data_IF_273672344633
#
_entry.id   IF_273672344633
#
_cell.length_a   1.000
_cell.length_b   1.000
_cell.length_c   1.000
_cell.angle_alpha   90.00
_cell.angle_beta   90.00
_cell.angle_gamma   90.00
#
_symmetry.space_group_name_H-M   'P 1'
#
loop_
_entity.id
_entity.type
_entity.pdbx_description
1 polymer ?
#
# COMPACT_ATOMS: atom_id res chain seq x y z
N UNK A 1 22.70 21.74 11.29
CA UNK A 1 21.81 21.97 9.80
C UNK A 1 21.54 23.42 9.43
N UNK A 2 21.75 23.55 8.20
CA UNK A 2 21.40 25.37 7.90
C UNK A 2 20.12 25.04 6.36
N UNK A 3 19.32 26.14 6.78
CA UNK A 3 18.32 26.10 5.37
C UNK A 3 17.04 25.82 6.91
N UNK A 4 15.97 25.62 5.96
CA UNK A 4 14.73 25.60 6.30
C UNK A 4 14.38 23.69 6.82
N UNK A 5 13.83 23.65 8.14
CA UNK A 5 13.64 22.23 8.00
C UNK A 5 12.46 22.12 8.95
N UNK A 6 12.27 20.98 9.40
CA UNK A 6 11.02 20.72 10.27
C UNK A 6 11.38 19.26 11.49
N UNK A 7 11.23 19.48 12.50
CA UNK A 7 11.35 18.04 13.42
C UNK A 7 9.94 17.92 13.44
N UNK A 8 9.77 16.42 13.51
CA UNK A 8 8.52 15.52 13.49
C UNK A 8 8.43 14.60 14.74
N UNK A 9 9.53 15.26 15.70
CA UNK A 9 9.59 14.36 17.08
C UNK A 9 8.82 14.74 18.01
N UNK A 10 8.07 13.26 18.65
CA UNK A 10 7.51 13.53 19.92
C UNK A 10 7.91 14.44 21.28
N UNK A 11 9.04 14.22 21.25
CA UNK A 11 9.99 14.69 22.12
C UNK A 11 11.16 15.38 21.20
N UNK A 12 10.87 16.73 20.93
CA UNK A 12 12.05 17.83 20.34
C UNK A 12 13.41 17.75 20.85
N UNK A 13 14.25 17.51 20.01
CA UNK A 13 16.05 17.60 20.83
C UNK A 13 16.49 18.69 19.61
N UNK A 14 16.13 19.32 18.99
CA UNK A 14 16.98 20.54 17.70
C UNK A 14 16.00 21.83 18.47
N UNK A 15 16.44 22.92 17.59
CA UNK A 15 15.75 24.47 17.77
C UNK A 15 15.30 24.56 16.41
N UNK A 16 14.71 23.78 15.78
CA UNK A 16 13.81 23.67 14.50
C UNK A 16 12.53 23.88 14.95
N UNK A 17 11.40 24.42 13.90
CA UNK A 17 10.10 23.88 13.65
C UNK A 17 9.26 22.49 14.47
N UNK A 18 8.92 22.50 15.32
CA UNK A 18 8.39 20.83 15.47
C UNK A 18 6.63 20.91 15.12
N UNK A 19 6.87 19.47 14.70
CA UNK A 19 4.97 19.09 14.36
C UNK A 19 5.38 17.76 14.34
N UNK A 20 4.21 17.83 15.36
CA UNK A 20 4.16 16.05 15.93
C UNK A 20 3.39 15.76 15.76
N UNK A 21 2.87 14.78 14.94
CA UNK A 21 1.10 13.95 14.87
C UNK A 21 1.00 12.69 15.70
N UNK A 22 0.41 12.06 16.27
CA UNK A 22 0.38 10.41 16.64
C UNK A 22 0.01 9.86 15.50
N UNK A 23 1.47 8.64 14.53
CA UNK A 23 1.37 7.92 13.69
C UNK A 23 0.23 7.32 13.36
N UNK A 24 -0.52 7.18 12.35
CA UNK A 24 -1.33 6.43 11.97
C UNK A 24 -1.18 6.31 10.21
N UNK A 25 -2.56 5.70 9.45
CA UNK A 25 -2.53 5.26 8.51
C UNK A 25 -2.96 6.47 7.64
N UNK A 26 -3.59 7.72 8.18
CA UNK A 26 -4.02 8.58 7.89
C UNK A 26 -3.06 9.68 7.49
N UNK A 27 -1.74 9.83 8.17
CA UNK A 27 -0.82 10.91 8.60
C UNK A 27 -0.59 11.16 7.46
N UNK A 28 -0.42 12.39 7.43
CA UNK A 28 -0.31 13.52 6.39
C UNK A 28 0.73 14.93 7.45
N UNK A 29 1.69 15.56 6.53
CA UNK A 29 2.55 16.52 6.65
C UNK A 29 1.36 17.75 6.20
N UNK A 30 0.81 19.10 6.56
CA UNK A 30 0.58 19.91 5.93
C UNK A 30 1.08 20.13 4.99
N UNK A 31 0.68 21.10 3.88
CA UNK A 31 0.72 21.27 3.00
C UNK A 31 2.24 22.72 2.67
N UNK A 32 1.69 23.17 3.78
CA UNK A 32 2.80 24.70 4.05
C UNK A 32 4.10 23.79 4.68
N UNK A 33 4.52 22.52 4.52
CA UNK A 33 5.74 21.88 5.06
C UNK A 33 5.74 21.20 3.33
N UNK A 34 6.28 22.21 2.44
CA UNK A 34 7.07 21.45 1.05
C UNK A 34 8.45 22.33 1.22
N UNK A 35 9.48 21.73 -0.14
CA UNK A 35 10.52 22.15 -0.48
C UNK A 35 11.49 22.36 0.37
N UNK A 36 11.79 21.71 1.88
CA UNK A 36 12.77 21.40 2.91
C UNK A 36 13.89 20.83 2.62
N UNK A 37 14.66 21.89 3.26
CA UNK A 37 16.13 21.19 3.37
C UNK A 37 16.30 20.15 4.18
N UNK A 38 15.77 19.92 5.03
CA UNK A 38 15.58 18.65 5.82
C UNK A 38 14.32 18.38 6.92
N UNK A 39 14.21 16.97 7.38
CA UNK A 39 13.37 17.01 7.89
C UNK A 39 14.14 15.96 9.45
N UNK A 40 13.70 16.25 10.67
CA UNK A 40 14.36 15.29 11.59
C UNK A 40 13.81 14.54 12.52
N UNK A 41 13.80 13.34 12.58
CA UNK A 41 12.91 12.87 13.26
C UNK A 41 13.59 12.29 14.70
N UNK A 42 13.37 12.27 16.35
CA UNK A 42 13.70 11.69 16.93
C UNK A 42 12.76 10.88 17.70
N UNK A 43 13.27 9.67 17.03
CA UNK A 43 12.74 7.99 17.41
C UNK A 43 11.62 7.74 16.97
N UNK A 44 10.74 8.84 16.32
CA UNK A 44 9.15 8.55 16.36
C UNK A 44 8.82 7.46 14.96
N UNK A 45 10.19 7.42 14.11
CA UNK A 45 9.78 6.11 12.83
C UNK A 45 9.90 4.67 13.57
N UNK A 46 10.84 4.52 14.47
CA UNK A 46 11.54 3.47 14.89
C UNK A 46 10.58 3.07 16.19
N UNK A 47 10.00 3.96 17.03
CA UNK A 47 8.96 3.43 17.76
C UNK A 47 7.57 3.06 17.05
N UNK A 48 6.83 3.33 16.07
CA UNK A 48 5.83 3.16 15.17
C UNK A 48 6.04 2.08 13.68
N UNK A 49 5.21 1.54 13.89
CA UNK A 49 4.84 0.61 12.55
C UNK A 49 4.04 1.34 11.38
N UNK A 50 3.77 2.19 11.59
CA UNK A 50 3.79 3.62 11.18
C UNK A 50 5.16 3.83 9.93
N UNK A 51 5.97 3.92 10.64
CA UNK A 51 7.20 4.04 9.90
C UNK A 51 7.40 4.29 8.24
N UNK A 52 6.65 3.39 7.49
CA UNK A 52 6.67 3.91 5.97
C UNK A 52 5.99 4.84 5.33
N UNK A 53 4.73 5.04 6.47
CA UNK A 53 4.23 6.44 5.97
C UNK A 53 4.94 7.35 6.07
N UNK A 54 5.59 7.46 7.50
CA UNK A 54 6.10 8.67 7.65
C UNK A 54 7.10 8.74 7.31
N UNK A 55 8.06 7.98 6.90
CA UNK A 55 9.28 7.98 5.90
C UNK A 55 9.08 8.84 4.37
N UNK A 56 7.48 8.01 3.79
CA UNK A 56 6.86 8.60 2.42
C UNK A 56 6.39 10.07 2.51
N UNK A 57 5.42 10.61 3.74
CA UNK A 57 5.27 11.89 3.59
C UNK A 57 6.78 12.97 4.04
N UNK A 58 7.81 12.46 4.78
CA UNK A 58 8.50 13.38 5.38
C UNK A 58 9.94 13.36 3.76
N UNK A 59 9.66 12.11 3.05
CA UNK A 59 10.65 12.36 2.09
C UNK A 59 9.91 13.31 1.14
N UNK A 60 8.12 13.31 0.53
CA UNK A 60 7.70 14.50 -0.24
C UNK A 60 7.89 15.78 -0.43
N UNK A 61 7.66 15.87 1.72
CA UNK A 61 8.18 17.53 2.08
C UNK A 61 9.64 18.15 1.49
N UNK A 62 10.73 17.31 1.46
CA UNK A 62 11.97 17.80 1.01
C UNK A 62 12.29 17.81 -0.60
N UNK A 63 13.03 19.07 -0.86
CA UNK A 63 13.18 19.25 -2.39
C UNK A 63 14.71 18.02 -2.58
N UNK A 64 14.56 18.09 -4.00
CA UNK A 64 15.83 17.77 -4.31
C UNK A 64 16.97 17.64 -3.66
N UNK A 65 18.02 16.83 -2.96
CA UNK A 65 19.34 17.48 -2.39
C UNK A 65 18.71 17.25 -1.05
N UNK A 66 17.63 17.86 -0.46
CA UNK A 66 16.92 17.46 1.34
C UNK A 66 16.84 16.28 1.48
N UNK A 67 17.49 16.48 3.08
CA UNK A 67 18.20 15.28 3.91
C UNK A 67 16.82 14.83 4.99
N UNK A 68 16.59 13.42 4.71
CA UNK A 68 15.85 12.86 6.27
C UNK A 68 17.02 12.59 6.94
N UNK A 69 16.75 12.66 8.25
CA UNK A 69 17.59 12.58 9.23
C UNK A 69 16.90 11.67 10.39
N UNK A 70 17.10 10.49 10.51
CA UNK A 70 16.51 9.42 11.80
C UNK A 70 17.60 9.60 12.74
N UNK A 71 16.88 9.76 13.92
CA UNK A 71 17.55 9.03 15.44
C UNK A 71 17.04 7.53 15.51
N UNK A 72 17.98 6.71 15.40
CA UNK A 72 17.73 5.56 15.45
C UNK A 72 18.42 4.64 17.17
N UNK A 73 18.32 5.39 17.80
CA UNK A 73 18.61 5.14 19.17
C UNK A 73 17.84 4.73 20.21
N UNK A 74 18.14 4.48 21.27
CA UNK A 74 17.92 3.47 22.29
C UNK A 74 16.82 2.74 21.41
N UNK A 75 17.39 0.87 21.48
CA UNK A 75 16.61 0.24 21.14
C UNK A 75 15.61 -0.51 21.93
N UNK A 76 15.70 -0.17 22.78
CA UNK A 76 14.87 -0.97 24.28
C UNK A 76 13.83 -1.15 24.37
N UNK A 77 13.02 -0.80 22.94
CA UNK A 77 11.70 -0.51 23.02
C UNK A 77 11.01 -1.03 21.82
N UNK A 78 12.00 -1.67 20.70
CA UNK A 78 11.98 -1.94 19.46
C UNK A 78 10.73 -3.14 18.99
N UNK A 79 10.13 -2.77 18.00
CA UNK A 79 9.25 -4.25 16.43
C UNK A 79 10.37 -4.64 16.28
N UNK A 80 11.88 -3.55 15.70
CA UNK A 80 12.65 -3.98 14.83
C UNK A 80 13.72 -3.59 15.59
N UNK A 81 14.76 -4.71 15.03
CA UNK A 81 16.47 -4.83 15.19
C UNK A 81 17.23 -3.70 14.25
N UNK A 82 18.21 -2.82 14.55
CA UNK A 82 18.91 -1.76 14.00
C UNK A 82 19.19 -1.85 12.14
N UNK A 83 19.68 -3.14 12.29
CA UNK A 83 20.10 -3.55 10.62
C UNK A 83 18.77 -3.53 9.73
N UNK A 84 18.08 -3.99 10.51
CA UNK A 84 16.40 -4.43 9.89
C UNK A 84 16.23 -2.88 9.59
N UNK A 85 16.06 -2.60 10.69
CA UNK A 85 15.74 -0.85 10.38
C UNK A 85 16.42 0.15 9.05
N UNK A 86 17.27 -0.21 9.44
CA UNK A 86 17.87 0.88 8.15
C UNK A 86 17.70 0.22 7.01
N UNK A 87 17.62 -1.31 6.68
CA UNK A 87 17.50 -1.44 5.46
C UNK A 87 15.57 -1.34 5.28
N UNK A 88 15.12 -1.21 6.03
CA UNK A 88 13.53 -0.96 5.64
C UNK A 88 13.59 0.32 5.42
N UNK A 89 14.48 1.32 5.96
CA UNK A 89 14.57 2.65 5.32
C UNK A 89 14.74 2.78 4.05
N UNK A 90 15.93 1.83 3.59
CA UNK A 90 16.30 1.96 1.81
C UNK A 90 15.16 1.71 1.55
N UNK A 91 14.60 0.48 1.75
CA UNK A 91 13.11 0.09 1.01
C UNK A 91 11.95 1.19 0.78
N UNK A 92 11.66 1.44 1.77
CA UNK A 92 10.38 2.87 1.48
C UNK A 92 10.93 3.94 1.16
N UNK A 93 12.36 4.22 1.15
CA UNK A 93 12.47 5.43 0.50
C UNK A 93 13.16 5.44 -0.75
N UNK A 94 12.32 5.00 -1.71
CA UNK A 94 12.69 4.53 -3.03
C UNK A 94 13.61 5.65 -3.88
N UNK A 95 12.92 7.26 -3.47
CA UNK A 95 13.66 7.96 -4.01
C UNK A 95 14.19 8.81 -3.04
N UNK A 96 15.47 8.26 -1.88
CA UNK A 96 16.07 8.67 -1.45
C UNK A 96 17.39 7.59 -1.27
N UNK A 97 18.58 8.26 -0.93
CA UNK A 97 19.38 7.48 -0.43
C UNK A 97 20.31 7.60 0.32
N UNK A 98 20.85 6.66 1.05
CA UNK A 98 21.05 6.60 2.61
C UNK A 98 22.58 7.07 2.25
N UNK A 99 23.31 8.22 3.05
CA UNK A 99 24.51 9.49 2.15
C UNK A 99 25.90 9.01 3.55
N UNK A 100 24.68 8.79 5.02
CA UNK A 100 25.68 8.79 5.91
C UNK A 100 25.40 8.03 7.49
N UNK A 101 25.53 7.90 8.31
CA UNK A 101 25.77 6.91 9.46
C UNK A 101 26.49 7.62 10.46
N UNK A 102 25.75 8.67 11.25
CA UNK A 102 26.50 9.37 12.08
C UNK A 102 26.06 9.08 13.30
N UNK A 103 27.68 8.88 14.14
CA UNK A 103 26.98 8.49 15.77
C UNK A 103 27.75 9.10 16.90
N UNK A 104 26.85 10.16 17.51
CA UNK A 104 27.56 10.84 18.55
C UNK A 104 26.24 10.91 19.97
N UNK A 105 27.33 11.02 21.07
CA UNK A 105 26.92 11.27 22.12
C UNK A 105 25.62 10.16 22.76
N UNK A 106 26.21 8.75 22.05
CA UNK A 106 25.41 7.19 22.28
C UNK A 106 23.96 7.29 21.66
N UNK A 107 23.96 8.49 20.73
CA UNK A 107 22.91 8.56 19.46
C UNK A 107 23.95 8.33 18.25
N UNK A 108 23.11 7.13 17.16
CA UNK A 108 23.26 6.79 16.11
C UNK A 108 21.96 7.43 15.12
N UNK A 109 22.49 7.99 14.30
CA UNK A 109 21.18 8.98 13.13
C UNK A 109 22.01 8.22 11.81
N UNK A 110 20.65 7.83 10.86
CA UNK A 110 20.99 7.82 9.52
C UNK A 110 20.26 8.79 8.65
N UNK A 111 21.21 9.56 7.69
CA UNK A 111 20.97 10.23 6.84
C UNK A 111 20.65 10.15 5.41
N UNK A 112 19.32 10.08 4.80
CA UNK A 112 18.68 9.97 3.58
C UNK A 112 19.34 11.47 2.50
N UNK A 113 19.56 11.32 1.56
CA UNK A 113 19.02 12.31 0.55
C UNK A 113 18.29 11.93 -0.50
N UNK A 114 17.09 12.78 -0.71
CA UNK A 114 16.21 12.85 -1.96
C UNK A 114 16.81 13.13 -3.15
N UNK A 115 16.98 11.77 -3.85
CA UNK A 115 17.76 12.06 -4.97
C UNK A 115 16.62 12.57 -6.69
N UNK A 116 15.17 12.26 -6.30
CA UNK A 116 14.25 12.66 -6.87
C UNK A 116 12.80 12.99 -6.99
N UNK A 117 12.11 13.50 -7.83
CA UNK A 117 10.95 13.85 -7.92
C UNK A 117 10.06 12.42 -8.38
N UNK A 118 8.83 12.02 -7.43
CA UNK A 118 8.39 10.65 -7.97
C UNK A 118 6.88 10.99 -7.87
N UNK A 119 6.68 11.51 -6.83
CA UNK A 119 5.33 11.52 -6.69
C UNK A 119 4.06 12.74 -7.75
N UNK A 120 3.68 11.97 -8.58
CA UNK A 120 2.71 12.75 -9.29
C UNK A 120 1.61 13.20 -8.20
N UNK A 121 1.64 14.57 -8.70
CA UNK A 121 0.27 15.21 -8.19
C UNK A 121 -0.78 15.96 -9.47
N UNK A 122 -0.94 15.23 -10.54
CA UNK A 122 -2.41 15.89 -10.88
C UNK A 122 -3.53 15.36 -10.70
N UNK A 123 -4.20 16.19 -11.28
CA UNK A 123 -5.76 15.86 -10.60
C UNK A 123 -6.43 15.12 -12.20
N UNK A 124 -5.71 14.70 -12.78
CA UNK A 124 -6.42 14.04 -14.11
C UNK A 124 -6.72 12.61 -13.67
N UNK A 125 -7.78 12.26 -13.86
CA UNK A 125 -7.98 10.70 -13.78
C UNK A 125 -8.64 9.85 -15.02
N UNK A 126 -8.14 8.66 -15.40
CA UNK A 126 -8.36 7.89 -16.03
C UNK A 126 -9.37 6.90 -15.09
N UNK A 127 -10.69 6.62 -15.65
CA UNK A 127 -11.64 5.57 -15.30
C UNK A 127 -11.68 4.16 -15.89
N UNK A 128 -11.51 3.42 -15.80
CA UNK A 128 -11.42 1.78 -16.41
C UNK A 128 -12.28 1.18 -15.44
N UNK A 129 -13.29 0.42 -16.68
CA UNK A 129 -14.48 -0.52 -16.31
C UNK A 129 -14.49 -1.80 -17.11
N UNK A 130 -14.05 -2.88 -16.79
CA UNK A 130 -14.13 -4.35 -16.55
C UNK A 130 -15.26 -5.17 -16.76
N UNK A 131 -15.97 -6.01 -18.35
CA UNK A 131 -17.11 -6.34 -17.74
C UNK A 131 -17.08 -8.07 -18.69
N UNK A 132 -17.47 -8.52 -18.56
CA UNK A 132 -18.03 -9.37 -19.59
C UNK A 132 -18.81 -9.09 -20.45
N UNK A 133 -19.89 -8.40 -20.71
CA UNK A 133 -21.19 -8.16 -21.17
C UNK A 133 -22.57 -8.75 -20.48
N UNK A 134 -23.61 -8.28 -20.98
CA UNK A 134 -24.86 -8.54 -20.29
C UNK A 134 -25.76 -7.77 -19.10
N UNK A 135 -25.05 -6.38 -19.16
CA UNK A 135 -25.46 -5.72 -17.70
C UNK A 135 -24.98 -4.14 -18.22
N UNK A 136 -25.54 -3.79 -19.61
CA UNK A 136 -25.29 -2.86 -20.13
C UNK A 136 -25.67 -1.51 -19.52
N UNK A 137 -26.96 -1.62 -18.69
CA UNK A 137 -27.66 -0.66 -17.72
C UNK A 137 -27.53 -0.33 -16.38
N UNK A 138 -26.37 -1.35 -16.21
CA UNK A 138 -25.46 -1.32 -14.61
C UNK A 138 -24.08 -0.44 -14.93
N UNK A 139 -24.03 -0.67 -16.21
CA UNK A 139 -22.32 -0.34 -16.95
C UNK A 139 -23.00 1.13 -17.04
N UNK A 140 -24.06 1.90 -17.63
CA UNK A 140 -24.45 3.01 -18.19
C UNK A 140 -24.43 3.68 -16.13
N UNK A 141 -25.43 2.94 -15.53
CA UNK A 141 -25.39 3.92 -14.10
C UNK A 141 -24.11 4.04 -13.55
N UNK A 142 -23.06 3.15 -13.54
CA UNK A 142 -21.87 3.68 -13.21
C UNK A 142 -20.84 4.28 -14.26
N UNK A 143 -21.42 4.69 -15.63
CA UNK A 143 -20.82 5.74 -16.17
C UNK A 143 -21.41 7.36 -15.75
N UNK A 144 -22.71 7.19 -15.71
CA UNK A 144 -23.47 8.09 -14.89
C UNK A 144 -22.68 8.49 -13.74
N UNK A 145 -22.43 7.87 -12.91
CA UNK A 145 -21.73 8.28 -11.62
C UNK A 145 -20.62 9.03 -11.83
N UNK A 146 -20.04 8.90 -13.00
CA UNK A 146 -18.72 9.61 -13.01
C UNK A 146 -18.96 10.93 -13.19
N UNK A 147 -20.08 10.88 -14.49
CA UNK A 147 -20.21 12.22 -15.01
C UNK A 147 -21.25 13.20 -13.83
N UNK A 148 -21.74 12.68 -12.91
CA UNK A 148 -22.44 12.79 -11.79
C UNK A 148 -21.20 14.05 -10.51
N UNK A 149 -20.16 13.52 -10.81
CA UNK A 149 -18.69 14.04 -9.98
C UNK A 149 -17.87 15.55 -10.85
N UNK A 150 -18.62 15.58 -11.80
CA UNK A 150 -18.18 16.76 -12.51
C UNK A 150 -16.98 16.92 -12.56
N UNK A 151 -15.97 15.85 -12.97
CA UNK A 151 -14.57 16.02 -12.84
C UNK A 151 -13.56 16.69 -14.23
N UNK A 152 -13.20 17.55 -13.75
CA UNK A 152 -12.05 19.00 -15.05
C UNK A 152 -11.76 18.12 -15.95
N UNK A 153 -10.95 16.77 -15.60
CA UNK A 153 -10.09 15.90 -16.72
C UNK A 153 -10.48 14.77 -16.32
N UNK A 154 -11.08 13.99 -16.85
CA UNK A 154 -10.76 12.45 -16.79
C UNK A 154 -11.30 11.61 -18.31
N UNK A 155 -11.08 11.12 -18.21
CA UNK A 155 -11.51 10.01 -19.29
C UNK A 155 -12.08 8.63 -18.98
N UNK A 156 -13.05 8.06 -19.58
CA UNK A 156 -13.96 6.85 -19.18
C UNK A 156 -13.19 5.47 -20.42
N UNK A 157 -12.55 4.27 -19.85
CA UNK A 157 -12.29 3.19 -20.82
C UNK A 157 -12.91 2.12 -20.16
N UNK A 158 -13.80 1.66 -20.93
CA UNK A 158 -14.73 0.42 -20.97
C UNK A 158 -13.71 -0.92 -21.95
N UNK A 159 -13.36 -1.89 -20.77
CA UNK A 159 -12.94 -3.12 -21.66
C UNK A 159 -13.87 -4.61 -21.16
N UNK A 160 -14.44 -5.00 -22.95
CA UNK A 160 -15.09 -5.96 -22.61
C UNK A 160 -16.25 -5.92 -23.41
N UNK A 161 -17.14 -7.11 -23.43
CA UNK A 161 -18.74 -6.79 -24.49
C UNK A 161 -19.15 -5.30 -23.51
N UNK A 162 -19.84 -4.54 -24.68
CA UNK A 162 -20.75 -3.48 -23.66
C UNK A 162 -21.38 -2.62 -25.45
N UNK A 163 -22.81 -2.30 -24.95
CA UNK A 163 -23.60 -1.75 -26.02
C UNK A 163 -24.15 -0.84 -25.76
N UNK A 164 -24.08 -0.16 -24.52
CA UNK A 164 -24.86 0.81 -23.55
C UNK A 164 -24.71 1.59 -24.36
N UNK A 165 -25.84 2.79 -23.95
CA UNK A 165 -25.97 4.20 -24.08
C UNK A 165 -24.70 5.17 -24.45
N UNK A 166 -23.94 4.98 -23.49
CA UNK A 166 -22.59 5.61 -23.51
C UNK A 166 -21.53 5.40 -24.50
N UNK A 167 -21.96 4.33 -25.33
CA UNK A 167 -20.62 3.70 -26.46
C UNK A 167 -20.32 5.04 -26.81
N UNK A 168 -20.48 6.20 -27.03
CA UNK A 168 -19.98 7.21 -27.70
C UNK A 168 -19.29 7.89 -27.24
N UNK A 169 -19.08 8.01 -25.83
CA UNK A 169 -19.02 9.26 -24.54
C UNK A 169 -17.62 8.61 -24.27
N UNK A 170 -17.06 7.30 -24.74
CA UNK A 170 -16.41 6.58 -23.70
C UNK A 170 -14.94 6.13 -24.88
N UNK A 171 -13.92 5.60 -24.10
CA UNK A 171 -12.94 4.79 -25.32
C UNK A 171 -13.26 3.31 -24.91
N UNK A 172 -13.56 2.86 -26.17
CA UNK A 172 -14.20 1.48 -26.29
C UNK A 172 -13.18 0.84 -26.38
N UNK A 173 -13.12 -0.81 -25.45
CA UNK A 173 -11.92 -1.53 -25.86
C UNK A 173 -12.74 -2.97 -26.04
N UNK A 174 -13.21 -3.75 -27.20
CA UNK A 174 -13.43 -4.58 -27.47
C UNK A 174 -13.13 -5.71 -27.02
N UNK A 175 -13.53 -6.86 -26.12
CA UNK A 175 -12.31 -7.71 -25.59
C UNK A 175 -13.59 -8.91 -25.05
N UNK A 176 -13.38 -10.07 -26.32
CA UNK A 176 -14.09 -11.18 -25.10
C UNK A 176 -12.94 -12.64 -25.21
N UNK A 177 -12.20 -12.53 -25.31
CA UNK A 177 -11.42 -13.63 -25.52
C UNK A 177 -11.56 -14.48 -23.67
N UNK A 178 -11.50 -15.79 -23.80
CA UNK A 178 -11.73 -16.53 -22.38
C UNK A 178 -12.52 -15.93 -21.53
N UNK A 179 -13.65 -15.26 -22.17
CA UNK A 179 -14.51 -14.64 -20.90
C UNK A 179 -15.31 -15.79 -20.06
N UNK A 180 -15.36 -16.66 -20.42
CA UNK A 180 -15.51 -18.13 -19.45
C UNK A 180 -14.95 -18.14 -18.83
N UNK A 181 -13.43 -17.86 -18.21
CA UNK A 181 -12.91 -18.31 -17.87
C UNK A 181 -12.47 -16.41 -16.65
N UNK A 182 -13.19 -15.89 -17.23
CA UNK A 182 -12.58 -14.47 -16.87
C UNK A 182 -11.74 -13.59 -16.73
N UNK A 183 -10.69 -13.75 -17.75
CA UNK A 183 -9.55 -12.78 -17.93
C UNK A 183 -9.26 -11.33 -17.45
N UNK A 184 -9.71 -11.18 -16.43
CA UNK A 184 -10.11 -9.78 -15.38
C UNK A 184 -8.37 -8.78 -15.43
N UNK A 185 -7.28 -10.32 -15.28
CA UNK A 185 -6.14 -9.42 -15.34
C UNK A 185 -5.94 -8.53 -16.57
N UNK A 186 -5.79 -9.73 -17.83
CA UNK A 186 -5.63 -8.70 -19.22
C UNK A 186 -6.52 -8.07 -19.25
N UNK A 187 -7.86 -7.59 -19.02
CA UNK A 187 -8.50 -6.19 -19.21
C UNK A 187 -8.01 -4.89 -18.56
N UNK A 188 -7.86 -5.53 -17.20
CA UNK A 188 -7.43 -3.82 -16.38
C UNK A 188 -6.01 -4.28 -16.76
N UNK A 189 -4.94 -4.73 -17.19
CA UNK A 189 -3.69 -4.30 -18.17
C UNK A 189 -4.02 -3.83 -19.62
N UNK A 190 -4.76 -3.92 -20.11
CA UNK A 190 -5.22 -3.43 -21.30
C UNK A 190 -5.87 -1.92 -20.97
N UNK A 191 -6.92 -1.67 -20.01
CA UNK A 191 -7.42 -0.25 -19.50
C UNK A 191 -6.03 0.46 -19.08
N UNK A 192 -5.08 -0.10 -18.59
CA UNK A 192 -4.24 1.06 -18.14
C UNK A 192 -2.92 0.96 -18.75
N UNK A 193 -2.88 0.34 -20.23
CA UNK A 193 -2.43 0.88 -21.36
C UNK A 193 -2.40 1.52 -22.14
N UNK A 194 -4.14 1.58 -22.17
CA UNK A 194 -4.79 2.46 -23.13
C UNK A 194 -5.01 3.80 -22.35
N UNK A 195 -4.54 3.65 -21.25
CA UNK A 195 -5.13 5.24 -20.19
C UNK A 195 -3.85 6.31 -20.71
N UNK A 196 -4.58 7.57 -20.72
CA UNK A 196 -3.71 8.75 -20.73
C UNK A 196 -3.24 9.52 -19.53
N UNK A 197 -4.08 9.27 -18.36
CA UNK A 197 -3.94 9.79 -17.13
C UNK A 197 -2.81 9.32 -16.20
N UNK A 198 -2.39 9.52 -14.90
CA UNK A 198 -1.06 8.61 -14.02
C UNK A 198 -1.97 8.29 -12.87
N UNK A 199 -3.75 9.38 -12.50
CA UNK A 199 -4.11 8.24 -11.72
C UNK A 199 -5.29 7.48 -12.33
N UNK A 200 -5.32 6.15 -11.95
CA UNK A 200 -5.98 5.08 -12.29
C UNK A 200 -7.29 4.48 -11.49
N UNK A 201 -8.26 4.91 -11.67
CA UNK A 201 -9.47 4.14 -10.75
C UNK A 201 -9.94 2.81 -12.01
N UNK A 202 -9.80 2.03 -11.49
CA UNK A 202 -10.07 0.72 -11.98
C UNK A 202 -11.59 -0.08 -11.01
N UNK A 203 -12.25 -0.40 -12.13
CA UNK A 203 -13.66 -1.51 -10.98
C UNK A 203 -14.33 -1.93 -12.09
N UNK A 204 -14.79 -2.98 -11.20
CA UNK A 204 -16.05 -4.20 -12.34
C UNK A 204 -17.15 -3.49 -12.03
N UNK A 205 -18.20 -4.21 -13.12
CA UNK A 205 -19.53 -3.35 -13.73
C UNK A 205 -20.37 -3.68 -12.75
N UNK A 206 -20.01 -3.12 -11.32
CA UNK A 206 -21.28 -3.71 -10.26
C UNK A 206 -20.49 -2.61 -9.66
N UNK A 207 -19.79 -1.87 -9.43
CA UNK A 207 -19.96 -0.53 -8.39
C UNK A 207 -19.94 0.95 -9.52
N UNK A 208 -20.17 1.18 -8.41
CA UNK A 208 -20.47 3.22 -8.85
C UNK A 208 -19.78 3.78 -7.66
N UNK A 209 -19.12 5.57 -8.48
CA UNK A 209 -18.70 6.23 -7.19
C UNK A 209 -19.75 6.59 -6.66
N UNK A 210 -19.80 6.58 -5.08
CA UNK A 210 -21.07 7.22 -4.36
C UNK A 210 -20.39 9.26 -4.68
N UNK A 211 -21.90 9.77 -4.61
CA UNK A 211 -21.91 11.12 -4.25
C UNK A 211 -21.11 11.61 -3.73
N UNK A 212 -20.23 12.65 -4.16
CA UNK A 212 -19.37 13.26 -3.59
C UNK A 212 -17.96 12.69 -3.77
N UNK A 213 -17.46 11.51 -3.97
CA UNK A 213 -16.56 10.87 -4.48
C UNK A 213 -15.06 11.66 -4.81
N UNK A 214 -15.13 12.78 -5.73
CA UNK A 214 -14.15 13.78 -6.58
C UNK A 214 -14.07 14.76 -5.22
N UNK A 215 -14.67 15.19 -4.36
CA UNK A 215 -14.56 15.98 -3.65
C UNK A 215 -13.91 15.44 -2.61
N UNK A 216 -14.32 14.16 -2.06
CA UNK A 216 -13.25 13.13 -0.54
C UNK A 216 -12.08 12.84 -1.69
N UNK A 217 -11.91 12.93 -2.89
CA UNK A 217 -10.65 12.41 -3.35
C UNK A 217 -9.66 13.30 -3.31
N UNK A 218 -10.18 14.81 -3.70
CA UNK A 218 -9.70 16.21 -3.73
C UNK A 218 -8.91 16.43 -2.20
N UNK A 219 -9.75 16.08 -1.41
CA UNK A 219 -9.16 16.21 0.21
C UNK A 219 -8.70 15.40 0.60
N UNK A 220 -8.27 13.88 -0.19
CA UNK A 220 -7.53 13.52 0.25
C UNK A 220 -5.65 14.00 0.22
N UNK A 221 -6.09 14.34 -1.42
CA UNK A 221 -5.17 14.78 -2.56
C UNK A 221 -4.57 13.27 -3.50
N UNK A 222 -3.38 13.66 -4.78
CA UNK A 222 -3.14 13.24 -5.46
C UNK A 222 -2.04 12.78 -5.17
N UNK A 223 -1.28 12.88 -4.68
CA UNK A 223 -0.10 12.57 -3.97
C UNK A 223 -0.11 11.57 -3.08
N UNK A 224 0.08 9.68 -3.74
CA UNK A 224 0.23 8.18 -3.21
C UNK A 224 0.27 7.15 -4.45
N UNK A 225 1.08 6.45 -4.01
CA UNK A 225 1.12 5.54 -4.98
C UNK A 225 0.31 4.26 -4.85
N UNK A 226 -0.68 3.82 -4.09
CA UNK A 226 -2.03 2.85 -4.17
C UNK A 226 -2.69 3.36 -3.47
N UNK A 227 -3.66 3.68 -3.71
CA UNK A 227 -4.61 4.54 -2.79
C UNK A 227 -6.60 3.34 -2.30
N UNK A 228 -6.83 3.29 -1.57
CA UNK A 228 -7.74 2.68 -1.39
C UNK A 228 -9.20 3.46 -0.73
N UNK A 229 -9.87 3.43 -1.41
CA UNK A 229 -11.22 3.96 -0.44
C UNK A 229 -12.41 3.21 0.35
N UNK A 230 -13.44 3.64 1.00
CA UNK A 230 -14.25 2.27 1.23
C UNK A 230 -15.13 2.02 0.57
N UNK A 231 -15.65 0.70 0.39
CA UNK A 231 -16.36 -0.17 -0.17
C UNK A 231 -17.56 -0.43 0.12
N UNK A 232 -18.51 -0.02 -0.10
CA UNK A 232 -19.98 0.17 0.18
C UNK A 232 -20.91 -1.19 -0.14
N UNK A 233 -21.71 -2.18 0.45
CA UNK A 233 -22.51 -2.90 -0.03
C UNK A 233 -24.03 -2.12 -0.24
N UNK A 234 -24.14 -2.97 -1.27
CA UNK A 234 -25.92 -2.27 -1.57
C UNK A 234 -26.90 -1.64 -0.18
N UNK A 235 -26.43 -2.22 0.76
CA UNK A 235 -27.26 -1.76 2.13
C UNK A 235 -26.35 -0.50 2.71
N UNK A 236 -25.63 0.20 2.19
CA UNK A 236 -24.57 0.49 2.68
C UNK A 236 -23.48 0.36 3.95
N UNK A 237 -23.25 -0.65 3.85
CA UNK A 237 -22.30 -1.27 4.73
C UNK A 237 -20.99 -1.50 4.25
N UNK A 238 -20.28 -1.37 5.37
CA UNK A 238 -18.42 -1.48 4.83
C UNK A 238 -18.41 -2.73 4.07
N UNK A 239 -17.83 -2.80 3.28
CA UNK A 239 -17.42 -4.17 2.90
C UNK A 239 -15.81 -4.33 2.71
N UNK A 240 -15.19 -5.55 2.33
CA UNK A 240 -13.63 -5.71 1.97
C UNK A 240 -13.18 -4.75 1.62
N UNK A 241 -13.03 -3.84 2.00
CA UNK A 241 -11.84 -2.51 1.57
C UNK A 241 -10.49 -2.80 1.92
N UNK A 242 -10.52 -2.70 2.91
CA UNK A 242 -9.09 -2.68 3.80
C UNK A 242 -8.79 -3.63 4.53
N UNK A 243 -7.95 -4.80 4.01
CA UNK A 243 -7.41 -6.11 4.81
C UNK A 243 -6.46 -6.11 4.62
N UNK A 244 -5.98 -7.21 5.88
CA UNK A 244 -4.99 -7.51 6.14
C UNK A 244 -5.22 -8.94 6.24
N UNK A 245 -3.92 -9.90 5.59
CA UNK A 245 -3.67 -10.96 5.33
C UNK A 245 -2.99 -11.64 6.38
N UNK A 246 -3.63 -12.21 7.69
CA UNK A 246 -3.40 -13.01 8.92
C UNK A 246 -2.97 -14.17 8.73
N UNK A 247 -1.65 -15.09 8.64
CA UNK A 247 -1.19 -15.83 8.46
C UNK A 247 -0.97 -16.41 9.88
N UNK A 248 -1.79 -18.31 9.71
CA UNK A 248 -1.75 -19.01 11.60
C UNK A 248 -0.88 -19.86 11.33
N UNK A 249 -0.03 -19.69 12.79
CA UNK A 249 1.00 -20.41 12.66
C UNK A 249 1.07 -21.93 12.58
N UNK A 250 -0.13 -22.42 12.99
CA UNK A 250 -0.15 -23.62 13.06
C UNK A 250 -0.69 -24.24 12.03
N UNK A 251 1.14 -25.12 11.39
CA UNK A 251 1.00 -26.23 10.52
C UNK A 251 0.04 -25.92 8.99
N UNK A 252 0.89 -26.75 7.76
CA UNK A 252 0.79 -27.03 6.41
C UNK A 252 -0.68 -26.29 5.65
N UNK A 253 -1.42 -27.15 6.73
CA UNK A 253 -2.81 -28.05 6.55
C UNK A 253 -3.89 -26.44 6.56
N UNK A 254 -3.88 -25.89 7.77
CA UNK A 254 -4.60 -24.15 7.47
C UNK A 254 -4.16 -23.47 6.93
N UNK A 255 -2.82 -23.36 6.27
CA UNK A 255 -2.01 -22.27 5.34
C UNK A 255 -3.36 -21.75 4.77
N UNK A 256 -4.20 -23.33 3.92
CA UNK A 256 -5.09 -22.94 2.66
C UNK A 256 -5.63 -21.88 3.14
N UNK A 257 -6.04 -21.51 4.46
CA UNK A 257 -7.57 -20.30 4.58
C UNK A 257 -6.75 -19.50 5.30
N UNK A 258 -5.87 -18.39 4.77
CA UNK A 258 -6.05 -17.22 4.55
C UNK A 258 -6.69 -16.63 5.57
N UNK A 259 -6.62 -15.95 6.69
CA UNK A 259 -7.56 -15.55 7.57
C UNK A 259 -7.36 -13.90 7.24
N UNK A 260 -8.60 -13.22 6.48
CA UNK A 260 -8.50 -11.66 6.15
C UNK A 260 -9.09 -11.21 7.54
N UNK A 261 -8.46 -10.44 7.56
CA UNK A 261 -8.89 -8.70 8.76
C UNK A 261 -9.63 -7.34 8.35
N UNK A 262 -10.32 -7.68 7.98
CA UNK A 262 -10.58 -6.28 7.81
C UNK A 262 -10.51 -5.12 9.02
N UNK A 263 -9.39 -3.96 8.59
CA UNK A 263 -8.22 -3.59 9.65
C UNK A 263 -9.43 -1.56 9.73
N UNK A 264 -9.38 -1.72 10.74
CA UNK A 264 -9.35 0.19 11.11
C UNK A 264 -9.20 1.13 10.13
N UNK A 265 -9.15 1.98 9.57
CA UNK A 265 -8.91 2.75 8.29
C UNK A 265 -7.90 3.86 8.76
N UNK A 266 -7.53 3.52 9.97
CA UNK A 266 -6.62 4.85 10.80
C UNK A 266 -5.45 3.40 10.87
N UNK A 267 -5.61 2.13 10.49
CA UNK A 267 -4.47 1.25 10.90
C UNK A 267 -3.67 1.21 9.45
N UNK A 268 -2.44 0.03 10.05
CA UNK A 268 -1.71 0.17 8.73
C UNK A 268 -0.99 -1.55 9.12
N UNK A 269 -0.76 -2.50 8.07
CA UNK A 269 0.02 -3.28 8.04
C UNK A 269 0.86 -3.75 7.03
N UNK A 270 2.04 -4.03 7.09
CA UNK A 270 3.00 -4.52 5.52
C UNK A 270 1.84 -5.50 5.14
N UNK A 271 1.26 -6.78 5.56
CA UNK A 271 0.57 -7.76 4.68
C UNK A 271 -0.65 -7.21 4.18
N UNK A 272 -1.10 -6.09 3.67
CA UNK A 272 -1.87 -5.49 3.23
C UNK A 272 -2.52 -6.38 2.08
N UNK A 273 -3.77 -6.32 1.67
CA UNK A 273 -4.62 -7.02 0.41
C UNK A 273 -5.72 -6.30 -0.04
N UNK A 274 -5.04 -5.92 -1.49
CA UNK A 274 -6.08 -5.08 -2.39
C UNK A 274 -6.81 -6.42 -2.66
N UNK A 275 -8.62 -5.74 -2.47
CA UNK A 275 -9.24 -6.55 -3.21
C UNK A 275 -9.73 -5.71 -4.44
N UNK A 276 -9.58 -6.37 -5.48
CA UNK A 276 -9.61 -6.19 -6.83
C UNK A 276 -10.65 -5.76 -7.33
N UNK A 277 -11.81 -5.92 -7.00
CA UNK A 277 -13.55 -5.14 -7.44
C UNK A 277 -13.06 -3.42 -8.10
N UNK A 278 -12.65 -3.02 -7.24
CA UNK A 278 -11.80 -1.83 -6.84
C UNK A 278 -10.56 -1.56 -6.65
N UNK A 279 -9.63 -0.86 -7.58
CA UNK A 279 -8.36 -0.44 -7.50
C UNK A 279 -7.61 1.23 -7.76
N UNK A 280 -7.24 1.83 -7.10
CA UNK A 280 -6.71 2.86 -7.52
C UNK A 280 -5.29 3.15 -7.56
N UNK A 281 -4.71 3.20 -8.39
CA UNK A 281 -2.85 2.83 -8.71
C UNK A 281 -2.36 4.04 -9.92
N UNK A 282 -1.30 4.50 -9.08
CA UNK A 282 -0.47 5.31 -10.31
C UNK A 282 -0.40 4.42 -11.34
N UNK A 283 -0.64 5.06 -12.45
CA UNK A 283 -0.49 4.23 -13.74
C UNK A 283 1.66 4.31 -14.11
N UNK A 284 2.68 4.59 -13.37
CA UNK A 284 4.10 4.69 -13.01
C UNK A 284 3.78 3.51 -12.62
N UNK A 285 3.18 3.46 -11.29
CA UNK A 285 3.56 2.00 -10.27
C UNK A 285 3.04 1.08 -11.05
N UNK A 286 1.56 1.16 -11.58
CA UNK A 286 1.29 0.07 -12.40
C UNK A 286 1.96 -0.52 -13.39
N UNK A 287 2.74 -0.13 -13.94
CA UNK A 287 3.87 -0.33 -14.88
C UNK A 287 4.96 -1.04 -14.24
N UNK A 288 5.15 -0.72 -13.21
CA UNK A 288 6.42 -1.61 -12.34
C UNK A 288 6.02 -3.08 -12.26
N UNK A 289 4.25 -3.10 -11.45
CA UNK A 289 3.68 -4.30 -11.23
C UNK A 289 2.63 -4.61 -11.81
N UNK A 290 2.61 -4.67 -13.16
CA UNK A 290 1.79 -5.24 -13.57
C UNK A 290 0.50 -6.34 -13.00
N UNK A 291 -0.75 -6.55 -13.66
CA UNK A 291 -1.79 -7.72 -13.39
C UNK A 291 -0.62 -9.02 -13.94
N UNK A 292 -1.40 -10.23 -13.79
CA UNK A 292 -0.23 -11.04 -14.25
C UNK A 292 -1.12 -11.78 -15.72
N UNK A 293 -0.99 -11.56 -16.75
CA UNK A 293 -1.96 -12.11 -17.68
C UNK A 293 -2.11 -13.76 -17.73
N UNK A 294 -0.92 -14.06 -16.70
CA UNK A 294 -1.45 -15.74 -16.56
C UNK A 294 -2.57 -16.04 -15.71
N UNK A 295 -3.37 -15.26 -15.05
CA UNK A 295 -3.92 -15.35 -13.70
C UNK A 295 -5.46 -14.83 -14.45
N UNK A 296 -6.95 -15.87 -13.70
CA UNK A 296 -7.84 -15.53 -14.37
C UNK A 296 -8.40 -15.34 -13.10
N UNK A 297 -10.04 -14.51 -13.29
CA UNK A 297 -10.87 -14.66 -12.30
C UNK A 297 -10.71 -15.99 -11.23
N UNK A 298 -10.35 -15.63 -9.67
CA UNK A 298 -10.91 -16.37 -8.63
C UNK A 298 -9.19 -17.56 -9.18
N UNK A 299 -8.31 -17.13 -9.52
CA UNK A 299 -6.98 -17.98 -9.91
C UNK A 299 -5.99 -16.58 -8.68
N UNK A 300 -6.52 -16.26 -7.80
CA UNK A 300 -5.37 -15.64 -6.47
C UNK A 300 -4.80 -14.32 -7.15
N UNK A 301 -5.44 -13.75 -8.45
CA UNK A 301 -4.78 -12.46 -9.08
C UNK A 301 -4.49 -11.10 -8.18
N UNK A 302 -5.47 -10.76 -7.23
CA UNK A 302 -5.58 -9.52 -6.53
C UNK A 302 -4.10 -10.19 -5.07
N UNK A 303 -3.85 -11.90 -4.82
CA UNK A 303 -3.08 -11.95 -3.69
C UNK A 303 -1.38 -11.35 -4.31
N UNK A 304 -1.47 -12.04 -5.91
CA UNK A 304 -0.31 -11.95 -7.07
C UNK A 304 0.20 -10.38 -6.49
N UNK A 305 -0.91 -9.42 -7.11
CA UNK A 305 -0.79 -8.17 -7.54
C UNK A 305 -0.10 -7.51 -6.05
N UNK A 306 -1.07 -8.17 -5.08
CA UNK A 306 -0.64 -7.78 -3.49
C UNK A 306 0.64 -7.18 -2.77
N UNK A 307 1.34 -8.58 -3.30
CA UNK A 307 2.40 -9.79 -3.19
C UNK A 307 3.38 -8.74 -3.58
N UNK A 308 3.24 -8.46 -5.00
CA UNK A 308 3.90 -7.85 -6.09
C UNK A 308 4.55 -6.72 -5.40
N UNK A 309 3.30 -5.45 -5.30
CA UNK A 309 3.29 -4.29 -4.38
C UNK A 309 4.30 -4.13 -3.35
N UNK A 310 3.87 -5.10 -2.45
CA UNK A 310 4.87 -5.21 -1.19
C UNK A 310 6.04 -5.46 -1.47
N UNK A 311 6.67 -6.19 -2.32
CA UNK A 311 7.79 -6.50 -2.40
C UNK A 311 9.03 -5.74 -3.06
N UNK A 312 7.72 -4.40 -3.93
CA UNK A 312 8.42 -3.31 -4.44
C UNK A 312 8.39 -1.83 -3.58
N UNK A 313 7.80 -2.21 -2.11
CA UNK A 313 8.21 -0.96 -1.36
C UNK A 313 6.87 -0.24 -1.74
N UNK A 314 5.65 -0.29 -2.39
CA UNK A 314 4.67 0.29 -2.56
C UNK A 314 3.60 0.83 -1.21
N UNK A 315 3.67 1.77 -0.52
CA UNK A 315 3.03 1.94 0.24
C UNK A 315 1.68 2.52 0.21
N UNK A 316 0.51 1.29 0.29
CA UNK A 316 -0.60 1.56 0.20
C UNK A 316 -1.57 2.67 1.62
N UNK A 317 -2.13 3.68 1.26
CA UNK A 317 -2.94 4.53 1.66
C UNK A 317 -4.21 4.28 1.67
N UNK A 318 -4.97 4.89 2.94
CA UNK A 318 -6.45 4.30 2.62
C UNK A 318 -6.90 6.47 2.53
N UNK A 319 -8.12 6.25 1.75
CA UNK A 319 -8.96 8.13 1.58
C UNK A 319 -10.70 7.29 2.36
N UNK A 320 -10.53 7.95 3.36
CA UNK A 320 -11.45 7.97 4.24
C UNK A 320 -12.90 8.61 3.88
N UNK A 321 -12.62 9.72 2.67
CA UNK A 321 -13.31 10.89 2.45
C UNK A 321 -14.10 10.24 0.92
N UNK A 322 -13.80 9.20 0.49
CA UNK A 322 -14.37 8.80 -1.08
C UNK A 322 -14.65 7.21 -0.86
N UNK A 323 -15.96 7.54 -1.24
CA UNK A 323 -16.48 5.67 -1.00
C UNK A 323 -17.40 4.84 -2.48
N UNK A 324 -16.58 3.71 -2.66
CA UNK A 324 -17.85 2.81 -3.60
C UNK A 324 -18.79 2.24 -3.64
N UNK A 325 -19.59 2.61 -4.08
CA UNK A 325 -21.22 1.16 -3.97
C UNK A 325 -21.40 0.17 -4.55
N UNK A 326 -21.68 -0.38 -4.20
CA UNK A 326 -22.17 -1.62 -5.08
C UNK A 326 -23.24 -1.74 -5.94
N UNK A 327 -23.82 -1.90 -6.98
CA UNK A 327 -24.97 -1.64 -7.71
C UNK A 327 -25.64 -3.14 -7.19
N UNK A 328 -25.30 -4.04 -7.10
CA UNK A 328 -25.72 -5.18 -7.02
C UNK A 328 -25.29 -5.85 -5.57
N UNK A 329 -26.32 -6.56 -5.13
CA UNK A 329 -26.15 -7.43 -3.60
C UNK A 329 -25.75 -8.13 -4.19
N UNK A 330 -24.23 -8.84 -3.41
CA UNK A 330 -23.31 -9.96 -3.24
C UNK A 330 -24.50 -11.14 -2.47
N UNK A 331 -24.88 -12.35 -3.25
CA UNK A 331 -25.28 -13.27 -2.12
C UNK A 331 -25.30 -13.27 -1.17
N UNK A 332 -25.86 -12.49 -0.15
CA UNK A 332 -25.85 -12.96 1.31
C UNK A 332 -25.44 -13.68 2.34
N UNK A 333 -25.53 -14.71 1.42
CA UNK A 333 -25.89 -15.91 2.05
C UNK A 333 -23.98 -16.98 2.06
N UNK A 334 -23.19 -16.75 1.11
CA UNK A 334 -21.97 -16.71 0.84
C UNK A 334 -20.70 -16.52 2.54
N UNK A 335 -21.25 -15.04 2.82
CA UNK A 335 -20.27 -14.26 3.45
C UNK A 335 -20.64 -14.29 4.87
N UNK A 336 -22.52 -14.75 5.24
CA UNK A 336 -22.86 -14.86 6.78
C UNK A 336 -21.85 -15.80 7.81
N UNK A 337 -21.30 -16.99 7.02
CA UNK A 337 -20.27 -18.20 7.72
C UNK A 337 -18.87 -16.79 8.02
N UNK A 338 -18.18 -16.01 7.24
CA UNK A 338 -17.33 -15.57 7.37
C UNK A 338 -17.75 -14.54 8.36
N UNK A 339 -18.30 -13.57 8.34
CA UNK A 339 -18.43 -12.04 9.80
C UNK A 339 -17.77 -12.38 10.89
N UNK A 340 -18.29 -13.42 11.89
CA UNK A 340 -17.99 -13.52 12.91
C UNK A 340 -16.59 -14.40 13.15
N UNK A 341 -16.35 -15.63 12.54
CA UNK A 341 -14.98 -15.55 12.67
C UNK A 341 -13.83 -14.75 12.38
N UNK A 342 -14.04 -13.30 11.61
CA UNK A 342 -13.08 -12.64 11.21
C UNK A 342 -12.77 -11.15 12.37
N UNK A 343 -14.02 -10.94 13.36
CA UNK A 343 -14.19 -10.54 14.19
C UNK A 343 -13.30 -10.84 16.08
N UNK A 344 -13.64 -11.94 15.55
CA UNK A 344 -12.75 -13.29 16.56
C UNK A 344 -11.28 -13.52 15.84
N UNK A 345 -10.86 -13.68 15.00
CA UNK A 345 -9.59 -13.49 14.46
C UNK A 345 -8.98 -12.30 15.01
N UNK A 346 -9.63 -11.35 14.82
CA UNK A 346 -8.54 -10.06 14.88
C UNK A 346 -8.28 -10.03 16.10
N UNK A 347 -9.83 -9.98 17.23
CA UNK A 347 -9.60 -10.15 18.50
C UNK A 347 -8.38 -10.86 19.41
N UNK A 348 -8.37 -12.00 18.92
CA UNK A 348 -7.14 -12.92 19.24
C UNK A 348 -6.01 -12.61 18.67
N UNK A 349 -5.56 -12.20 17.61
CA UNK A 349 -4.47 -11.70 16.93
C UNK A 349 -4.15 -10.51 17.47
N UNK A 350 -4.05 -9.91 18.14
CA UNK A 350 -4.09 -8.65 18.55
C UNK A 350 -3.46 -8.79 20.33
N UNK A 351 -3.92 -9.97 20.82
CA UNK A 351 -3.58 -10.41 21.84
C UNK A 351 -2.45 -11.81 21.99
N UNK A 352 -1.93 -12.27 21.09
CA UNK A 352 -1.43 -13.35 20.74
C UNK A 352 0.15 -13.06 19.97
N UNK A 353 0.31 -12.24 19.47
CA UNK A 353 1.94 -12.48 18.72
C UNK A 353 2.89 -11.82 19.80
N UNK A 354 3.93 -12.04 19.79
CA UNK A 354 5.33 -11.58 19.90
C UNK A 354 5.76 -10.77 19.01
N UNK A 355 5.91 -9.38 19.12
CA UNK A 355 6.55 -8.35 18.04
C UNK A 355 7.64 -8.69 17.30
N UNK A 356 8.45 -9.41 17.24
CA UNK A 356 9.64 -10.17 16.69
C UNK A 356 9.51 -10.62 15.43
N UNK A 357 8.21 -11.58 15.25
CA UNK A 357 8.05 -12.16 14.01
C UNK A 357 7.46 -11.70 12.68
N UNK A 358 7.01 -10.45 12.81
CA UNK A 358 6.68 -9.97 11.95
C UNK A 358 7.58 -9.12 10.97
N UNK A 359 8.67 -8.43 11.61
CA UNK A 359 9.41 -8.29 11.04
C UNK A 359 10.80 -9.47 9.66
N UNK A 360 10.46 -10.61 10.47
CA UNK A 360 11.20 -11.74 10.07
C UNK A 360 10.61 -11.81 8.54
N UNK A 361 9.93 -11.70 8.18
CA UNK A 361 9.19 -12.04 6.79
C UNK A 361 9.68 -10.72 5.83
N UNK A 362 9.53 -9.81 6.14
CA UNK A 362 9.88 -8.68 5.65
C UNK A 362 11.86 -8.47 5.32
N UNK A 363 12.03 -9.09 6.40
CA UNK A 363 13.74 -9.58 6.15
C UNK A 363 14.41 -10.84 5.08
N UNK A 364 13.35 -12.09 5.43
CA UNK A 364 13.34 -12.79 4.39
C UNK A 364 13.17 -12.55 2.99
N UNK A 365 12.03 -11.40 2.90
CA UNK A 365 11.68 -11.12 1.33
C UNK A 365 13.00 -9.63 1.05
N UNK A 366 13.42 -9.13 1.83
CA UNK A 366 14.93 -8.61 0.64
C UNK A 366 15.58 -9.03 0.79
N UNK A 367 16.05 -10.42 1.49
CA UNK A 367 17.29 -11.26 1.17
C UNK A 367 17.05 -12.11 -0.02
N UNK A 368 15.49 -12.79 -0.27
CA UNK A 368 15.46 -13.14 -1.53
C UNK A 368 15.31 -12.34 -2.52
N UNK A 369 15.32 -10.72 -2.20
CA UNK A 369 15.38 -9.91 -3.68
C UNK A 369 16.96 -10.03 -3.98
N UNK A 370 17.82 -9.81 -2.92
CA UNK A 370 19.26 -9.72 -2.93
C UNK A 370 19.76 -10.80 -3.57
N UNK A 371 19.00 -12.13 -3.53
CA UNK A 371 19.57 -13.58 -4.10
C UNK A 371 19.22 -13.28 -5.63
N UNK A 372 18.51 -13.04 -5.82
CA UNK A 372 18.13 -13.18 -7.39
C UNK A 372 18.41 -11.60 -8.30
N UNK A 373 19.27 -10.83 -7.65
CA UNK A 373 19.66 -9.59 -8.14
C UNK A 373 21.45 -9.68 -8.43
N UNK A 374 21.90 -10.52 -7.50
CA UNK A 374 23.61 -10.35 -7.23
C UNK A 374 24.03 -10.83 -6.14
N UNK A 375 24.33 -12.34 -7.06
CA UNK A 375 25.14 -13.84 -6.32
C UNK A 375 26.17 -13.07 -5.91
N UNK A 376 27.16 -12.26 -6.22
CA UNK A 376 28.74 -12.36 -5.88
C UNK A 376 28.74 -12.00 -4.52
N UNK A 377 28.26 -10.95 -4.11
CA UNK A 377 28.01 -10.29 -2.53
C UNK A 377 27.89 -11.27 -1.36
N UNK A 378 27.38 -12.18 -1.71
CA UNK A 378 27.14 -13.68 -0.91
C UNK A 378 28.33 -14.26 0.05
N UNK A 379 29.40 -14.30 -0.48
CA UNK A 379 30.31 -15.06 -0.19
C UNK A 379 30.59 -14.84 1.32
N UNK A 380 30.85 -13.72 1.37
CA UNK A 380 31.36 -13.01 2.95
C UNK A 380 30.13 -12.97 3.82
N UNK A 381 29.12 -12.71 3.22
CA UNK A 381 27.90 -12.49 4.31
C UNK A 381 27.03 -13.28 4.86
N UNK A 382 27.28 -14.71 3.82
CA UNK A 382 26.41 -15.78 5.03
C UNK A 382 27.30 -16.30 6.05
N UNK A 383 28.44 -16.02 5.83
CA UNK A 383 29.95 -17.04 6.78
C UNK A 383 29.75 -15.91 8.50
N UNK A 384 28.86 -14.67 8.53
CA UNK A 384 29.12 -13.81 9.68
C UNK A 384 27.60 -14.14 9.76
N UNK A 385 26.51 -14.51 8.70
CA UNK A 385 24.89 -14.44 9.52
C UNK A 385 24.62 -16.46 10.09
N UNK A 386 25.29 -17.09 9.54
CA UNK A 386 25.87 -18.84 10.02
C UNK A 386 25.62 -18.52 11.15
N UNK A 387 26.64 -18.09 11.85
CA UNK A 387 27.39 -17.96 13.37
C UNK A 387 26.46 -17.34 13.86
N UNK A 388 25.71 -16.00 13.38
CA UNK A 388 24.97 -15.33 14.39
C UNK A 388 23.45 -16.74 14.26
N UNK A 389 23.35 -17.04 13.38
CA UNK A 389 21.83 -18.05 13.34
C UNK A 389 22.37 -19.60 14.19
N UNK A 390 23.23 -19.71 14.39
CA UNK A 390 24.18 -20.93 15.42
C UNK A 390 23.84 -20.89 16.75
N UNK A 391 24.47 -19.47 16.67
CA UNK A 391 24.49 -18.58 18.17
C UNK A 391 23.15 -18.61 18.98
N UNK A 392 22.27 -17.84 17.66
CA UNK A 392 20.64 -17.58 18.28
C UNK A 392 20.24 -18.84 18.79
N UNK A 393 20.21 -19.98 17.99
CA UNK A 393 19.54 -21.01 17.99
C UNK A 393 20.20 -21.92 19.13
N UNK A 394 21.02 -21.93 19.68
CA UNK A 394 21.70 -22.04 20.87
C UNK A 394 21.17 -21.47 22.22
N UNK A 395 21.15 -20.20 22.18
CA UNK A 395 20.31 -19.02 23.18
C UNK A 395 19.27 -19.59 23.38
N UNK A 396 18.45 -20.06 22.11
CA UNK A 396 16.46 -20.53 22.04
C UNK A 396 16.76 -22.00 22.82
N UNK A 397 17.86 -23.03 22.74
CA UNK A 397 17.81 -24.09 23.28
C UNK A 397 18.05 -24.18 24.57
N UNK A 398 19.16 -23.61 25.23
CA UNK A 398 19.42 -23.23 26.43
C UNK A 398 18.33 -22.33 27.51
N UNK A 399 17.35 -22.32 26.81
CA UNK A 399 16.21 -21.76 27.95
C UNK A 399 14.67 -22.67 27.92
N UNK A 400 15.30 -23.55 27.30
CA UNK A 400 14.07 -24.18 27.93
C UNK A 400 14.56 -26.08 27.99
N UNK A 401 15.38 -26.26 28.73
CA UNK A 401 16.21 -27.34 29.50
C UNK A 401 15.53 -26.86 31.28
#
# INVERSE_FOLDING_TARGET
MSGSGLEVSKNPKTKLPNFYLEPNQLYRLPKTYSNLDYVFDNNSATESKFFPILLWEWQKALKIGGKIIVNVSNFDNLLILPQDFQALCCFYLRDSMLIDKITEDNNTYLVFNKKAHSVDSSESITFGIITKGGRDEVIDSCIESIFDEKIPQYEIIVCGTYSGKYLKNIKYLPFSEFDNFGWITKKKNLICESAKYENLVIFHDRYKLRSGWYEGFKKFGFEYDLLINYKLTYDDVRDFDWITIVGNENGLQEKLRAQVGLMDVRDWEGNYFINGPCVIIKKSIWKENKWDDRLFWSMYEDNYLSYHLQINGVIPRFNPYSAFEALIDRDKNKYKLTRPVMEVAFSKYNKSQPKKLKYFFALQMFYLRSYVFNPSSYKKGATIIFSGFKNAVKSISLKFK
#
